data_IF_795776007656
#
_entry.id   IF_795776007656
#
_cell.length_a   1.000
_cell.length_b   1.000
_cell.length_c   1.000
_cell.angle_alpha   90.00
_cell.angle_beta   90.00
_cell.angle_gamma   90.00
#
_symmetry.space_group_name_H-M   'P 1'
#
loop_
_entity.id
_entity.type
_entity.pdbx_description
1 polymer ?
#
# COMPACT_ATOMS: atom_id res chain seq x y z
N UNK A 1 10.84 -5.80 -5.11
CA UNK A 1 10.60 -5.12 -5.80
C UNK A 1 9.70 -3.73 -4.35
N UNK A 2 10.22 -2.75 -4.76
CA UNK A 2 9.39 -1.58 -3.58
C UNK A 2 9.07 -0.76 -3.89
N UNK A 3 8.42 -0.05 -3.48
CA UNK A 3 7.97 1.40 -3.53
C UNK A 3 8.54 2.45 -2.13
N UNK A 4 9.61 3.55 -2.46
CA UNK A 4 10.11 3.96 -1.40
C UNK A 4 9.05 5.70 -1.28
N UNK A 5 8.52 6.03 -0.67
CA UNK A 5 7.84 7.08 -0.42
C UNK A 5 8.58 8.57 -0.11
N UNK A 6 8.80 9.75 -0.42
CA UNK A 6 9.70 10.68 0.68
C UNK A 6 8.92 11.37 0.57
N UNK A 7 7.84 12.08 2.07
CA UNK A 7 7.01 13.15 1.94
C UNK A 7 7.44 13.95 3.56
N UNK A 8 6.41 14.21 3.42
CA UNK A 8 6.36 15.89 4.88
C UNK A 8 6.78 14.99 6.17
N UNK A 9 5.29 14.24 5.86
CA UNK A 9 5.49 13.20 7.62
C UNK A 9 4.66 11.71 7.18
N UNK A 10 5.75 10.89 7.23
CA UNK A 10 5.27 9.12 7.12
C UNK A 10 4.35 8.67 7.89
N UNK A 11 4.47 9.32 9.00
CA UNK A 11 3.05 8.94 10.19
C UNK A 11 1.77 8.59 9.55
N UNK A 12 1.62 10.10 9.17
CA UNK A 12 0.53 10.81 9.04
C UNK A 12 -0.23 10.27 7.74
N UNK A 13 0.77 10.11 6.79
CA UNK A 13 0.99 9.98 5.28
C UNK A 13 -0.15 8.22 5.44
N UNK A 14 0.62 7.28 6.65
CA UNK A 14 0.62 6.03 6.30
C UNK A 14 -0.92 5.98 7.16
N UNK A 15 -0.98 6.68 8.68
CA UNK A 15 -2.40 6.80 8.79
C UNK A 15 -3.80 7.21 8.24
N UNK A 16 -3.52 8.46 7.40
CA UNK A 16 -4.45 8.64 6.13
C UNK A 16 -4.57 7.78 5.62
N UNK A 17 -3.72 7.15 4.95
CA UNK A 17 -4.19 6.21 4.04
C UNK A 17 -4.85 4.60 4.42
N UNK A 18 -4.55 4.72 5.63
CA UNK A 18 -5.33 3.65 6.09
C UNK A 18 -6.35 3.92 6.84
N UNK A 19 -6.76 5.17 7.08
CA UNK A 19 -8.24 5.07 7.19
C UNK A 19 -8.71 5.71 6.52
N UNK A 20 -8.52 6.33 5.26
CA UNK A 20 -9.15 6.08 3.86
C UNK A 20 -9.53 5.24 3.95
N UNK A 21 -8.76 4.09 3.49
CA UNK A 21 -9.24 2.80 3.24
C UNK A 21 -10.17 2.51 3.65
N UNK A 22 -10.72 2.42 5.26
CA UNK A 22 -11.60 1.66 6.12
C UNK A 22 -12.67 2.72 5.99
N UNK A 23 -12.43 4.16 5.69
CA UNK A 23 -13.74 5.07 6.12
C UNK A 23 -14.40 4.71 4.49
N UNK A 24 -14.16 4.13 3.45
CA UNK A 24 -14.37 3.60 2.04
C UNK A 24 -14.17 4.97 1.55
N UNK A 25 -13.65 6.02 1.92
CA UNK A 25 -12.77 7.12 1.11
C UNK A 25 -12.06 6.30 -0.35
N UNK A 26 -11.48 5.25 -0.11
CA UNK A 26 -10.77 4.92 -1.41
C UNK A 26 -11.30 3.15 -1.21
N UNK A 27 -12.60 3.18 -2.25
CA UNK A 27 -13.48 1.89 -2.04
C UNK A 27 -12.54 0.53 -2.94
N UNK A 28 -11.67 0.50 -3.50
CA UNK A 28 -11.57 -0.30 -4.33
C UNK A 28 -10.13 -0.92 -3.12
N UNK A 29 -9.59 -0.09 -1.96
CA UNK A 29 -8.66 -0.86 -1.20
C UNK A 29 -9.32 -1.27 0.13
N UNK A 30 -8.85 -2.17 0.77
CA UNK A 30 -9.09 -2.64 2.01
C UNK A 30 -8.23 -2.84 2.60
N UNK A 31 -8.22 -3.37 4.28
CA UNK A 31 -7.24 -2.88 5.42
C UNK A 31 -8.00 -4.72 5.81
N UNK A 32 -6.68 -5.11 6.15
CA UNK A 32 -6.39 -6.64 6.62
C UNK A 32 -5.64 -6.31 7.26
N UNK A 33 -5.87 -7.09 8.64
CA UNK A 33 -5.09 -7.48 10.23
C UNK A 33 -4.21 -8.26 10.05
N UNK A 34 -2.95 -8.72 10.19
CA UNK A 34 -2.57 -9.37 10.13
C UNK A 34 -2.18 -10.16 12.01
N UNK A 35 -1.63 -11.37 12.32
CA UNK A 35 -1.77 -11.87 13.90
C UNK A 35 -1.06 -10.97 14.18
N UNK A 36 -0.14 -10.15 14.26
CA UNK A 36 0.64 -9.34 14.91
C UNK A 36 -0.31 -7.83 15.29
N UNK A 37 -1.04 -7.67 14.23
CA UNK A 37 -2.09 -6.37 14.58
C UNK A 37 -1.42 -5.37 13.77
N UNK A 38 -0.62 -5.33 12.27
CA UNK A 38 -0.38 -4.44 11.35
C UNK A 38 -1.52 -4.71 10.81
N UNK A 39 -1.68 -3.67 10.13
CA UNK A 39 -2.34 -3.12 8.99
C UNK A 39 -1.73 -3.54 7.83
N UNK A 40 -2.19 -3.93 6.90
CA UNK A 40 -1.77 -4.10 5.42
C UNK A 40 -3.24 -3.83 4.67
N UNK A 41 -2.89 -3.26 2.96
CA UNK A 41 -3.74 -2.90 2.30
C UNK A 41 -3.96 -4.01 1.17
N UNK A 42 -5.00 -4.34 0.83
CA UNK A 42 -5.26 -5.40 -0.47
C UNK A 42 -6.38 -4.85 -1.54
N UNK A 43 -5.79 -4.55 -2.67
CA UNK A 43 -7.31 -4.19 -3.52
C UNK A 43 -8.00 -4.87 -3.87
N UNK A 44 -9.65 -4.79 -3.65
CA UNK A 44 -10.97 -5.34 -3.44
C UNK A 44 -11.04 -5.72 -4.92
N UNK A 45 -11.04 -5.15 -5.99
CA UNK A 45 -12.25 -6.14 -7.19
C UNK A 45 -11.90 -7.38 -7.27
N UNK A 46 -12.68 -7.29 -7.60
CA UNK A 46 -12.76 -9.23 -7.61
C UNK A 46 -11.86 -9.98 -8.18
N UNK A 47 -11.59 -9.64 -9.44
CA UNK A 47 -10.23 -10.47 -9.86
C UNK A 47 -8.74 -10.26 -9.23
N UNK A 48 -8.62 -9.15 -8.54
CA UNK A 48 -7.43 -8.63 -7.65
C UNK A 48 -7.51 -8.86 -6.50
N UNK A 49 -8.60 -9.23 -5.78
CA UNK A 49 -9.19 -9.34 -4.34
C UNK A 49 -8.16 -10.43 -3.79
N UNK A 50 -6.97 -10.54 -2.63
CA UNK A 50 -6.69 -11.34 -1.89
C UNK A 50 -5.66 -12.27 -2.85
N UNK A 51 -5.27 -11.55 -4.00
CA UNK A 51 -4.09 -11.62 -4.46
C UNK A 51 -2.35 -11.57 -3.69
N UNK A 52 -2.52 -10.18 -3.50
CA UNK A 52 -1.25 -9.28 -2.85
C UNK A 52 -1.53 -8.59 -1.46
N UNK A 53 -0.64 -8.64 -0.69
CA UNK A 53 -0.89 -7.68 0.50
C UNK A 53 0.35 -6.75 0.74
N UNK A 54 -0.41 -5.34 0.26
CA UNK A 54 0.84 -4.14 0.28
C UNK A 54 1.07 -4.16 2.17
N UNK A 55 2.38 -3.97 2.56
CA UNK A 55 2.75 -3.90 3.19
C UNK A 55 3.37 -2.64 3.74
N UNK A 56 3.23 -1.30 4.43
CA UNK A 56 3.64 0.13 4.22
C UNK A 56 4.29 -0.23 6.03
N UNK A 57 5.68 0.42 5.89
CA UNK A 57 6.44 0.72 6.70
C UNK A 57 7.11 2.30 6.86
N UNK A 58 6.85 2.46 7.80
CA UNK A 58 7.63 3.58 8.71
C UNK A 58 8.94 3.64 9.06
N UNK A 59 9.68 4.01 7.71
CA UNK A 59 11.14 3.59 7.80
C UNK A 59 12.08 4.76 8.54
N UNK A 60 10.96 5.88 8.36
CA UNK A 60 11.59 7.43 9.39
C UNK A 60 10.66 8.25 8.99
N UNK A 61 10.97 9.89 9.55
CA UNK A 61 9.81 10.74 9.56
C UNK A 61 9.19 10.82 8.13
N UNK A 62 9.78 11.09 7.78
CA UNK A 62 9.65 11.25 6.00
C UNK A 62 9.74 9.98 5.13
N UNK A 63 10.27 9.25 5.42
CA UNK A 63 9.84 8.13 4.27
C UNK A 63 9.19 6.70 4.74
N UNK A 64 8.65 6.33 3.77
CA UNK A 64 7.78 4.97 3.82
C UNK A 64 8.12 3.83 2.68
N UNK A 65 8.32 2.86 3.36
CA UNK A 65 8.75 1.97 2.20
C UNK A 65 7.23 0.94 2.35
N UNK A 66 7.55 0.46 0.84
CA UNK A 66 5.67 -0.59 0.11
C UNK A 66 6.45 -1.70 -0.05
N UNK A 67 6.06 -2.75 -0.03
CA UNK A 67 6.78 -4.20 -0.31
C UNK A 67 5.69 -4.90 -0.29
N UNK A 68 5.59 -6.12 -0.83
CA UNK A 68 4.65 -6.80 -1.02
C UNK A 68 4.68 -7.83 -0.14
N UNK A 69 3.25 -8.20 0.46
CA UNK A 69 2.98 -9.82 0.87
C UNK A 69 1.89 -10.80 0.53
N UNK A 70 1.50 -11.88 1.12
CA UNK A 70 0.80 -12.32 0.90
C UNK A 70 0.35 -13.58 1.88
N UNK A 71 -1.11 -13.79 1.85
CA UNK A 71 -1.53 -14.81 2.84
C UNK A 71 -0.65 -16.23 2.79
N UNK A 72 -0.78 -16.76 4.15
CA UNK A 72 0.29 -17.90 4.43
C UNK A 72 -0.52 -19.33 3.35
N UNK A 73 -1.52 -19.28 3.04
CA UNK A 73 -2.33 -20.35 2.58
C UNK A 73 -2.68 -19.79 1.49
N UNK A 74 -2.54 -18.91 0.49
CA UNK A 74 -2.06 -18.37 -1.27
C UNK A 74 -1.31 -18.20 -1.97
N UNK A 75 -1.21 -18.60 -2.94
CA UNK A 75 -0.33 -18.38 -4.30
C UNK A 75 0.84 -18.10 -3.88
N UNK A 76 2.11 -17.66 -4.10
CA UNK A 76 3.08 -16.35 -4.18
C UNK A 76 2.26 -15.74 -5.33
N UNK A 77 2.21 -14.25 -5.18
CA UNK A 77 2.25 -13.63 -6.04
C UNK A 77 3.10 -13.72 -6.88
N UNK A 78 2.84 -13.56 -8.47
CA UNK A 78 3.77 -13.10 -9.64
C UNK A 78 4.34 -11.81 -9.88
N UNK A 79 5.24 -11.09 -10.54
CA UNK A 79 5.99 -10.21 -10.60
C UNK A 79 4.61 -9.35 -10.91
N UNK A 80 3.84 -10.21 -11.86
CA UNK A 80 2.51 -9.18 -12.98
C UNK A 80 1.31 -8.68 -11.64
N UNK A 81 1.22 -9.19 -10.91
CA UNK A 81 0.54 -9.36 -10.02
C UNK A 81 1.47 -8.11 -8.95
N UNK A 82 2.24 -8.35 -8.44
CA UNK A 82 2.75 -7.06 -7.54
C UNK A 82 2.93 -5.49 -8.10
N UNK A 83 3.24 -6.13 -9.74
CA UNK A 83 3.36 -4.55 -10.39
C UNK A 83 1.79 -4.08 -10.53
N UNK A 84 1.17 -4.64 -10.86
CA UNK A 84 -0.25 -4.55 -11.34
C UNK A 84 -0.79 -3.39 -9.41
N UNK A 85 -0.77 -4.28 -8.61
CA UNK A 85 -0.41 -3.73 -7.10
C UNK A 85 -0.01 -2.10 -7.35
N UNK A 86 1.04 -2.27 -7.29
CA UNK A 86 1.98 -1.10 -7.23
C UNK A 86 1.54 0.09 -7.90
N UNK A 87 1.16 -0.10 -9.36
CA UNK A 87 0.26 0.83 -10.31
C UNK A 87 -0.67 1.56 -9.30
N UNK A 88 -1.23 0.73 -9.58
CA UNK A 88 -2.73 0.92 -8.90
C UNK A 88 -2.79 1.51 -7.18
N UNK A 89 -1.44 1.62 -6.71
CA UNK A 89 -1.71 2.19 -5.58
C UNK A 89 -0.72 3.56 -5.65
N UNK A 90 0.28 4.03 -6.71
CA UNK A 90 0.53 4.77 -6.82
C UNK A 90 0.05 5.59 -7.55
N UNK A 91 -1.07 5.22 -8.43
CA UNK A 91 -2.60 6.37 -8.73
C UNK A 91 -2.94 6.85 -8.01
N UNK A 92 -3.40 6.26 -6.35
CA UNK A 92 -4.41 6.58 -5.40
C UNK A 92 -3.15 7.85 -4.39
N UNK A 93 -1.73 7.33 -4.70
CA UNK A 93 -0.81 8.35 -3.95
C UNK A 93 -0.97 9.93 -4.77
N UNK A 94 -1.07 9.73 -6.15
CA UNK A 94 -0.71 11.05 -6.77
C UNK A 94 -2.42 11.27 -6.84
N UNK A 95 -3.11 11.10 -6.85
CA UNK A 95 -4.65 11.28 -6.97
C UNK A 95 -5.49 12.26 -5.51
N UNK A 96 -4.90 11.64 -4.70
CA UNK A 96 -5.48 11.62 -3.28
C UNK A 96 -4.46 12.52 -2.12
N UNK A 97 -3.20 12.23 -2.39
CA UNK A 97 -1.72 12.34 -1.59
C UNK A 97 -0.86 13.23 -1.80
N UNK A 98 -0.84 13.59 -3.20
CA UNK A 98 0.26 14.64 -3.78
C UNK A 98 0.91 15.67 -3.02
N UNK A 99 0.37 16.16 -2.09
CA UNK A 99 0.57 17.42 -1.78
C UNK A 99 1.57 17.13 -0.38
N UNK A 100 1.06 15.50 -0.25
CA UNK A 100 2.16 15.53 1.07
C UNK A 100 3.41 14.64 0.56
N UNK A 101 3.53 14.32 -0.39
CA UNK A 101 4.76 13.92 -1.02
C UNK A 101 5.62 14.60 -1.32
N UNK A 102 6.85 14.04 -1.63
CA UNK A 102 7.59 15.00 -2.43
C UNK A 102 8.28 14.18 -3.74
N UNK A 103 8.51 12.93 -3.42
CA UNK A 103 9.01 11.92 -4.33
C UNK A 103 8.72 10.27 -4.58
N UNK A 104 8.66 9.57 -5.46
CA UNK A 104 7.90 8.13 -5.37
C UNK A 104 9.23 7.84 -6.05
N UNK A 105 9.85 6.65 -5.53
CA UNK A 105 11.03 5.61 -6.55
C UNK A 105 10.44 4.42 -6.07
N UNK A 106 10.65 3.59 -7.36
CA UNK A 106 10.72 2.28 -7.32
C UNK A 106 11.72 1.56 -7.75
N UNK A 107 12.14 0.39 -6.60
CA UNK A 107 13.40 -0.23 -6.68
C UNK A 107 12.91 -1.45 -7.11
N UNK A 108 13.21 -1.96 -8.39
CA UNK A 108 13.18 -3.19 -8.76
C UNK A 108 13.86 -4.39 -8.47
#
# INVERSE_FOLDING_TARGET
MRIIINGKNSHTLRQTIVSDSLSEKLPTWGVVNNIKGEQLLTHTPAQWNERVLLVITEVNDHVLAVTASYWKNHEVPSLDDISYYFGRFIEILLIHYREQINRIEIEL
#
